data_IF_550016161712
#
_entry.id   IF_550016161712
#
_cell.length_a   1.000
_cell.length_b   1.000
_cell.length_c   1.000
_cell.angle_alpha   90.00
_cell.angle_beta   90.00
_cell.angle_gamma   90.00
#
_symmetry.space_group_name_H-M   'P 1'
#
loop_
_entity.id
_entity.type
_entity.pdbx_description
1 polymer ?
#
# COMPACT_ATOMS: atom_id res chain seq x y z
N UNK A 1 -1.65 2.63 -23.17
CA UNK A 1 -1.68 2.92 -22.28
C UNK A 1 -1.10 2.18 -20.96
N UNK A 2 0.68 2.58 -20.49
CA UNK A 2 0.79 1.00 -19.52
C UNK A 2 0.77 2.02 -17.91
N UNK A 3 -0.18 1.97 -17.47
CA UNK A 3 -0.62 2.40 -16.67
C UNK A 3 -1.31 0.79 -15.59
N UNK A 4 -1.05 1.36 -14.16
CA UNK A 4 -1.25 0.61 -12.95
C UNK A 4 -2.86 0.71 -12.59
N UNK A 5 -3.19 -0.14 -12.10
CA UNK A 5 -4.75 -0.41 -11.88
C UNK A 5 -5.33 0.93 -10.56
N UNK A 6 -4.21 0.77 -10.16
CA UNK A 6 -4.28 1.53 -8.59
C UNK A 6 -4.22 1.16 -7.46
N UNK A 7 -4.09 -0.37 -7.57
CA UNK A 7 -4.00 -1.82 -6.43
C UNK A 7 -3.02 -2.43 -6.62
N UNK A 8 -2.55 -3.07 -5.16
CA UNK A 8 -1.45 -4.08 -5.32
C UNK A 8 -1.75 -5.17 -4.25
N UNK A 9 -1.55 -5.81 -4.35
CA UNK A 9 -1.03 -7.21 -3.21
C UNK A 9 0.53 -7.62 -2.91
N UNK A 10 0.65 -7.34 -1.54
CA UNK A 10 1.71 -7.50 -1.10
C UNK A 10 1.27 -9.01 0.00
N UNK A 11 2.36 -9.95 -0.53
CA UNK A 11 2.85 -10.92 0.81
C UNK A 11 3.61 -11.05 1.89
N UNK A 12 3.52 -10.74 3.35
CA UNK A 12 4.47 -10.69 4.07
C UNK A 12 4.69 -12.01 4.95
N UNK A 13 6.13 -12.15 4.99
CA UNK A 13 6.37 -13.56 5.69
C UNK A 13 6.40 -13.46 7.19
N UNK A 14 6.01 -12.15 7.91
CA UNK A 14 6.01 -12.02 9.48
C UNK A 14 4.82 -10.69 10.30
N UNK A 15 4.04 -10.89 10.60
CA UNK A 15 2.59 -10.09 10.99
C UNK A 15 3.59 -8.52 11.65
N UNK A 16 5.39 -8.92 12.36
CA UNK A 16 5.56 -7.50 12.13
C UNK A 16 6.18 -6.67 11.38
N UNK A 17 6.23 -7.30 10.03
CA UNK A 17 6.70 -6.71 9.06
C UNK A 17 5.45 -5.83 8.47
N UNK A 18 4.38 -6.53 8.21
CA UNK A 18 2.88 -6.20 8.19
C UNK A 18 2.48 -5.08 8.69
N UNK A 19 2.40 -4.82 10.08
CA UNK A 19 2.90 -3.72 11.00
C UNK A 19 3.70 -2.70 10.88
N UNK A 20 4.84 -2.88 10.40
CA UNK A 20 5.87 -1.97 9.88
C UNK A 20 5.11 -1.29 8.55
N UNK A 21 5.30 -1.94 7.54
CA UNK A 21 4.80 -1.69 6.54
C UNK A 21 3.22 -0.69 7.03
N UNK A 22 2.27 -0.90 7.39
CA UNK A 22 1.15 -0.38 7.73
C UNK A 22 1.57 1.05 8.36
N UNK A 23 2.03 0.50 9.11
CA UNK A 23 2.75 2.42 9.79
C UNK A 23 3.20 3.06 9.46
N UNK A 24 4.57 2.85 8.14
CA UNK A 24 4.99 3.55 7.14
C UNK A 24 3.96 4.16 6.23
N UNK A 25 3.03 3.59 5.65
CA UNK A 25 2.49 3.75 4.65
C UNK A 25 1.07 4.31 4.55
N UNK A 26 0.25 3.30 5.56
CA UNK A 26 -1.14 3.92 5.86
C UNK A 26 -1.45 5.47 5.96
N UNK A 27 -2.23 5.87 4.83
CA UNK A 27 -2.56 7.27 5.30
C UNK A 27 -2.29 8.46 4.83
N UNK A 28 -0.53 8.00 4.09
CA UNK A 28 0.82 8.69 3.52
C UNK A 28 0.83 9.18 2.18
N UNK A 29 0.55 10.26 1.78
CA UNK A 29 0.12 10.66 0.82
C UNK A 29 1.45 10.47 -0.42
N UNK A 30 1.07 10.05 -1.60
CA UNK A 30 2.26 9.83 -2.63
C UNK A 30 3.13 10.98 -3.03
N UNK A 31 4.18 10.98 -2.85
CA UNK A 31 5.50 11.67 -3.02
C UNK A 31 5.81 12.09 -4.11
N UNK A 32 5.44 10.84 -5.19
CA UNK A 32 5.55 10.84 -6.41
C UNK A 32 4.89 11.45 -7.85
N UNK A 33 5.45 11.53 -8.63
CA UNK A 33 4.49 12.30 -9.82
C UNK A 33 3.06 12.92 -9.76
N UNK A 34 3.29 13.82 -8.69
CA UNK A 34 2.50 15.32 -8.24
C UNK A 34 1.29 14.82 -7.78
N UNK A 35 1.18 13.15 -7.25
CA UNK A 35 -0.47 12.26 -7.20
C UNK A 35 -0.96 13.09 -5.60
N UNK A 36 -1.78 13.19 -5.87
CA UNK A 36 -2.53 13.84 -5.07
C UNK A 36 -3.52 12.36 -4.05
N UNK A 37 -3.04 11.65 -4.29
CA UNK A 37 -4.08 9.78 -3.64
C UNK A 37 -3.05 9.60 -2.51
N UNK A 38 -3.85 9.02 -1.68
CA UNK A 38 -3.42 8.95 -0.26
C UNK A 38 -2.64 7.48 -0.48
N UNK A 39 -2.48 6.74 0.37
CA UNK A 39 -2.05 5.22 -0.03
C UNK A 39 -2.93 5.20 1.18
N UNK A 40 -3.20 3.53 1.41
CA UNK A 40 -4.51 2.56 2.20
C UNK A 40 -3.96 1.47 1.60
N UNK A 41 -3.92 1.19 3.30
CA UNK A 41 -3.11 -0.55 3.21
C UNK A 41 -4.03 -1.12 4.10
N UNK A 42 -4.62 -2.02 3.53
CA UNK A 42 -6.24 -3.00 4.32
C UNK A 42 -5.28 -4.91 4.36
N UNK A 43 -6.19 -4.90 4.82
CA UNK A 43 -5.80 -6.92 4.99
C UNK A 43 -6.37 -6.90 3.89
N UNK A 44 -5.69 -7.84 3.42
CA UNK A 44 -6.28 -8.57 2.20
C UNK A 44 -7.85 -9.39 2.60
N UNK A 45 -8.73 -9.09 1.85
CA UNK A 45 -10.29 -10.29 1.70
C UNK A 45 -10.17 -11.67 1.74
N UNK A 46 -8.87 -12.32 0.51
CA UNK A 46 -9.01 -13.45 0.31
C UNK A 46 -7.47 -13.50 0.75
N UNK A 47 -7.34 -14.97 1.33
CA UNK A 47 -5.72 -14.90 1.53
C UNK A 47 -5.60 -16.24 1.07
#
# INVERSE_FOLDING_TARGET
>A
NKCNVGYGFVNMTSPKATLRLHKAFHKQPWEAFNSRKICEVTYARLQ
#
